data_IF_589441799647
#
_entry.id   IF_589441799647
#
_cell.length_a   1.000
_cell.length_b   1.000
_cell.length_c   1.000
_cell.angle_alpha   90.00
_cell.angle_beta   90.00
_cell.angle_gamma   90.00
#
_symmetry.space_group_name_H-M   'P 1'
#
loop_
_entity.id
_entity.type
_entity.pdbx_description
1 polymer ?
#
# COMPACT_ATOMS: atom_id res chain seq x y z
N UNK A 1 20.62 -1.48 -4.99
CA UNK A 1 20.00 -2.04 -4.34
C UNK A 1 19.37 -1.64 -3.09
N UNK A 2 20.01 -0.51 -2.32
CA UNK A 2 19.14 0.13 -1.08
C UNK A 2 17.61 0.64 -1.87
N UNK A 3 18.28 1.30 -2.89
CA UNK A 3 16.51 2.32 -3.68
C UNK A 3 15.39 1.17 -3.42
N UNK A 4 15.45 -0.36 -4.19
CA UNK A 4 14.36 -1.16 -4.19
C UNK A 4 13.91 -1.74 -2.68
N UNK A 5 14.63 -1.84 -1.74
CA UNK A 5 14.53 -2.28 -0.73
C UNK A 5 13.39 -1.27 0.04
N UNK A 6 13.68 0.32 -0.09
CA UNK A 6 12.95 1.21 0.37
C UNK A 6 11.75 1.65 -0.27
N UNK A 7 11.80 0.96 -1.91
CA UNK A 7 10.31 1.15 -2.61
C UNK A 7 9.80 0.26 -2.22
N UNK A 8 10.05 -1.08 -2.02
CA UNK A 8 9.22 -2.46 -1.49
C UNK A 8 8.64 -1.98 -0.22
N UNK A 9 9.31 -1.49 1.09
CA UNK A 9 8.74 -1.28 2.20
C UNK A 9 8.06 0.13 2.17
N UNK A 10 7.51 1.11 1.12
CA UNK A 10 6.88 2.43 0.92
C UNK A 10 5.17 1.46 0.20
N UNK A 11 5.45 0.42 -0.36
CA UNK A 11 5.03 -0.26 -1.14
C UNK A 11 3.33 -1.01 -0.16
N UNK A 12 4.62 -1.73 0.69
CA UNK A 12 3.77 -2.77 1.80
C UNK A 12 3.12 -1.29 2.78
N UNK A 13 3.85 -0.53 3.01
CA UNK A 13 3.31 0.80 3.85
C UNK A 13 1.73 0.85 3.27
N UNK A 14 2.01 1.32 2.39
CA UNK A 14 0.63 1.70 1.14
C UNK A 14 -0.57 0.68 1.13
N UNK A 15 0.16 -0.37 1.09
CA UNK A 15 -1.12 -1.51 1.66
C UNK A 15 -1.62 -1.55 3.24
N UNK A 16 -0.74 -1.36 4.13
CA UNK A 16 -1.01 -1.61 5.53
C UNK A 16 -2.19 -0.52 5.36
N UNK A 17 -1.96 0.97 4.69
CA UNK A 17 -3.00 2.30 4.64
C UNK A 17 -4.38 2.40 3.81
N UNK A 18 -4.06 1.17 3.11
CA UNK A 18 -5.35 0.75 1.81
C UNK A 18 -6.13 -0.03 3.04
N UNK A 19 -5.82 -0.68 3.84
CA UNK A 19 -6.53 -1.86 4.43
C UNK A 19 -7.91 -1.15 5.23
N UNK A 20 -9.19 -2.00 4.31
CA UNK A 20 -10.59 -1.52 4.86
C UNK A 20 -11.04 -0.31 3.15
N UNK A 21 -10.47 -0.43 2.74
CA UNK A 21 -10.25 0.64 1.74
C UNK A 21 -11.48 0.76 0.26
N UNK A 22 -11.16 -0.92 0.16
CA UNK A 22 -12.17 -1.78 -0.45
C UNK A 22 -13.43 -1.75 0.07
N UNK A 23 -13.68 -2.41 1.13
CA UNK A 23 -15.17 -1.90 1.92
C UNK A 23 -15.99 -0.25 2.11
N UNK A 24 -14.72 0.85 2.29
CA UNK A 24 -15.12 2.20 2.13
C UNK A 24 -15.88 2.18 0.80
N UNK A 25 -14.84 2.01 -0.49
CA UNK A 25 -15.82 2.45 -1.47
C UNK A 25 -16.74 1.50 -1.94
N UNK A 26 -17.02 0.77 -1.25
CA UNK A 26 -18.19 -0.48 -1.43
C UNK A 26 -19.40 0.04 -1.03
N UNK A 27 -19.03 0.78 0.58
CA UNK A 27 -19.91 1.33 1.19
C UNK A 27 -20.60 2.82 0.71
N UNK A 28 -19.58 3.30 -0.65
CA UNK A 28 -20.00 4.33 -0.67
C UNK A 28 -20.93 4.09 -2.36
N UNK A 29 -20.98 2.56 -2.79
CA UNK A 29 -21.70 2.45 -4.09
C UNK A 29 -20.21 2.65 -5.35
N UNK A 30 -19.51 2.75 -5.28
CA UNK A 30 -17.95 3.35 -5.74
C UNK A 30 -17.70 2.13 -6.70
N UNK A 31 -17.90 0.72 -6.68
CA UNK A 31 -17.42 -0.61 -6.61
C UNK A 31 -18.38 -1.56 -6.21
N UNK A 32 -18.22 -2.51 -7.27
CA UNK A 32 -18.42 -4.01 -7.11
C UNK A 32 -17.65 -5.27 -6.06
N UNK A 33 -18.87 -6.17 -5.18
CA UNK A 33 -18.03 -7.05 -4.06
C UNK A 33 -16.72 -7.69 -4.91
N UNK A 34 -16.98 -7.72 -6.14
CA UNK A 34 -15.47 -8.64 -6.35
C UNK A 34 -14.12 -7.45 -6.96
N UNK A 35 -13.88 -6.41 -6.38
CA UNK A 35 -13.31 -5.52 -6.27
C UNK A 35 -11.34 -5.78 -6.26
N UNK A 36 -10.70 -5.33 -7.74
CA UNK A 36 -9.74 -5.51 -7.55
C UNK A 36 -9.09 -4.47 -6.87
N UNK A 37 -9.06 -3.71 -5.96
CA UNK A 37 -8.75 -3.00 -4.65
C UNK A 37 -7.99 -4.24 -3.69
N UNK A 38 -8.79 -4.84 -3.25
CA UNK A 38 -8.62 -5.85 -2.33
C UNK A 38 -7.43 -6.65 -3.07
N UNK A 39 -7.56 -7.19 -4.13
CA UNK A 39 -6.29 -8.29 -4.52
C UNK A 39 -5.40 -7.70 -4.40
N UNK A 40 -5.24 -6.07 -4.92
CA UNK A 40 -4.19 -5.55 -5.15
C UNK A 40 -3.33 -5.15 -3.41
N UNK A 41 -4.24 -4.95 -2.38
CA UNK A 41 -3.79 -4.46 -1.49
C UNK A 41 -2.73 -6.13 -0.82
N UNK A 42 -4.11 -7.07 -0.91
CA UNK A 42 -3.13 -8.41 -0.36
C UNK A 42 -2.10 -8.79 -1.40
N UNK A 43 -1.86 -8.48 -2.66
CA UNK A 43 -0.48 -8.57 -3.30
C UNK A 43 0.69 -8.20 -3.07
N UNK A 44 0.87 -6.73 -2.81
CA UNK A 44 1.15 -5.79 -1.94
C UNK A 44 1.99 -6.69 -0.50
N UNK A 45 1.24 -6.76 0.12
CA UNK A 45 1.49 -7.23 1.95
C UNK A 45 2.33 -8.68 0.86
N UNK A 46 2.00 -9.38 0.08
CA UNK A 46 2.43 -10.33 0.08
C UNK A 46 4.12 -10.55 -0.34
N UNK A 47 4.68 -8.48 -0.60
CA UNK A 47 6.15 -8.62 -0.62
C UNK A 47 6.61 -9.13 0.16
N UNK A 48 5.98 -9.08 1.89
CA UNK A 48 6.72 -9.41 2.63
C UNK A 48 7.53 -10.35 3.09
N UNK A 49 6.78 -11.62 2.71
CA UNK A 49 6.80 -13.22 2.62
C UNK A 49 7.31 -13.97 1.65
N UNK A 50 7.19 -13.27 0.59
CA UNK A 50 7.05 -14.37 -0.54
C UNK A 50 8.55 -13.58 -1.46
N UNK A 51 9.35 -14.56 -2.30
CA UNK A 51 10.23 -14.11 -3.34
C UNK A 51 9.47 -14.25 -4.21
N UNK A 52 9.64 -12.73 -5.31
CA UNK A 52 9.27 -12.51 -6.87
C UNK A 52 10.17 -12.18 -7.27
N UNK A 53 10.09 -12.92 -8.54
CA UNK A 53 10.98 -12.25 -9.42
C UNK A 53 11.19 -10.79 -9.40
N UNK A 54 12.25 -10.09 -9.94
CA UNK A 54 12.38 -8.24 -9.90
C UNK A 54 11.06 -7.79 -10.89
N UNK A 55 11.17 -8.32 -11.79
CA UNK A 55 9.78 -7.58 -12.65
C UNK A 55 8.39 -7.44 -11.93
N UNK A 56 8.09 -8.32 -11.19
CA UNK A 56 6.89 -8.84 -10.28
C UNK A 56 7.11 -7.45 -9.53
N UNK A 57 8.07 -7.30 -8.81
CA UNK A 57 8.45 -7.05 -7.39
C UNK A 57 7.70 -5.18 -7.98
N UNK A 58 8.64 -5.28 -9.31
CA UNK A 58 8.32 -3.16 -10.25
C UNK A 58 6.88 -3.12 -10.92
N UNK A 59 6.49 -4.28 -10.75
CA UNK A 59 4.74 -3.98 -11.25
C UNK A 59 4.08 -3.84 -10.04
N UNK A 60 4.28 -4.54 -8.67
CA UNK A 60 3.95 -4.44 -7.79
C UNK A 60 4.05 -2.61 -6.88
N UNK A 61 5.15 -2.21 -7.47
CA UNK A 61 5.48 -0.92 -6.73
C UNK A 61 4.51 -0.24 -7.54
N UNK A 62 4.42 -0.43 -9.07
CA UNK A 62 4.00 0.92 -9.48
C UNK A 62 2.38 0.49 -9.30
N UNK A 63 1.61 -0.32 -8.68
CA UNK A 63 0.38 -0.63 -8.35
C UNK A 63 0.65 -0.06 -6.72
N UNK A 64 1.50 0.17 -6.07
CA UNK A 64 1.46 0.94 -4.95
C UNK A 64 1.09 2.09 -4.71
N UNK A 65 2.22 2.64 -6.23
CA UNK A 65 2.10 4.22 -6.60
C UNK A 65 0.53 4.69 -6.95
N UNK A 66 0.09 3.64 -7.69
CA UNK A 66 -1.49 3.95 -7.97
C UNK A 66 -2.19 3.95 -6.94
N UNK A 67 -2.27 2.80 -6.48
CA UNK A 67 -3.31 2.99 -5.42
C UNK A 67 -2.70 3.98 -3.77
N UNK A 68 -2.01 4.69 -3.86
CA UNK A 68 -1.41 6.02 -3.02
C UNK A 68 -2.40 6.70 -3.23
N UNK A 69 -2.05 7.50 -4.90
CA UNK A 69 -2.95 8.38 -5.39
C UNK A 69 -4.59 8.41 -5.28
N UNK A 70 -4.94 7.07 -5.16
CA UNK A 70 -6.37 6.87 -4.93
C UNK A 70 -6.76 7.29 -3.56
N UNK A 71 -6.01 6.70 -2.83
CA UNK A 71 -6.24 6.57 -1.25
C UNK A 71 -6.46 8.72 -1.11
N UNK A 72 -5.25 9.00 -1.76
CA UNK A 72 -5.16 10.34 -1.40
C UNK A 72 -6.33 11.51 -2.08
N UNK A 73 -6.89 10.62 -3.22
CA UNK A 73 -8.01 11.23 -4.26
C UNK A 73 -9.11 11.35 -3.34
N UNK A 74 -9.26 10.16 -2.52
CA UNK A 74 -10.63 9.47 -1.88
C UNK A 74 -10.50 9.90 -0.38
N UNK A 75 -9.63 10.87 0.11
CA UNK A 75 -9.24 11.45 1.76
C UNK A 75 -9.18 9.94 2.82
N UNK A 76 -8.60 8.64 2.09
CA UNK A 76 -8.89 7.99 2.82
C UNK A 76 -7.17 7.18 3.52
N UNK A 77 -7.68 6.95 4.77
CA UNK A 77 -6.27 6.47 5.18
C UNK A 77 -6.70 5.18 6.80
N UNK A 78 -6.05 4.19 6.54
CA UNK A 78 -6.90 3.18 7.70
C UNK A 78 -6.08 4.01 8.75
N UNK A 79 -5.28 4.65 9.14
CA UNK A 79 -4.32 4.43 10.17
C UNK A 79 -3.40 3.84 10.72
N UNK A 80 -3.25 2.30 9.66
CA UNK A 80 -1.99 1.39 10.03
C UNK A 80 -1.09 2.15 9.45
N UNK A 81 0.10 1.89 9.94
CA UNK A 81 1.47 1.47 9.30
C UNK A 81 2.18 0.91 9.75
N UNK A 82 3.36 0.00 8.86
CA UNK A 82 4.27 -1.14 8.67
C UNK A 82 5.65 -0.61 9.26
N UNK A 83 5.93 0.32 8.42
CA UNK A 83 7.27 0.61 8.21
C UNK A 83 7.08 2.32 8.83
N UNK A 84 7.70 2.85 9.86
CA UNK A 84 7.76 4.49 10.07
C UNK A 84 8.22 5.32 8.64
N UNK A 85 7.66 5.92 8.36
CA UNK A 85 7.96 6.69 7.50
C UNK A 85 9.72 7.59 8.22
N UNK A 86 10.24 7.74 7.79
CA UNK A 86 11.76 8.23 8.06
C UNK A 86 11.33 10.03 8.55
N UNK A 87 10.04 10.36 8.64
CA UNK A 87 9.75 11.75 9.76
C UNK A 87 9.36 11.46 10.55
N UNK A 88 8.57 10.40 11.05
CA UNK A 88 8.09 10.02 12.32
C UNK A 88 9.35 9.44 13.38
N UNK A 89 10.36 9.19 12.32
CA UNK A 89 11.18 8.46 13.83
C UNK A 89 12.21 10.10 13.94
N UNK A 90 12.02 11.12 13.18
CA UNK A 90 12.70 12.08 14.03
C UNK A 90 11.92 12.97 15.21
N UNK A 91 10.74 13.06 14.69
CA UNK A 91 9.84 13.35 16.03
C UNK A 91 9.81 12.62 17.08
N UNK A 92 9.93 10.76 17.05
CA UNK A 92 10.04 10.28 18.34
C UNK A 92 11.39 10.39 19.01
N UNK A 93 12.23 11.26 18.32
CA UNK A 93 13.69 11.45 19.14
C UNK A 93 13.92 12.68 19.61
N UNK A 94 13.30 13.61 19.45
CA UNK A 94 12.99 15.08 20.26
C UNK A 94 12.06 15.29 21.03
#
# INVERSE_FOLDING_TARGET
MIQLAERIQQAIDTAYRAEGFAEYLYGKGLIGKGNEVRGAVESLLALETTMCPDFVVETRIEVAEALAHLLVAYGYDSGKRRYATTQEQSWAKS
#
